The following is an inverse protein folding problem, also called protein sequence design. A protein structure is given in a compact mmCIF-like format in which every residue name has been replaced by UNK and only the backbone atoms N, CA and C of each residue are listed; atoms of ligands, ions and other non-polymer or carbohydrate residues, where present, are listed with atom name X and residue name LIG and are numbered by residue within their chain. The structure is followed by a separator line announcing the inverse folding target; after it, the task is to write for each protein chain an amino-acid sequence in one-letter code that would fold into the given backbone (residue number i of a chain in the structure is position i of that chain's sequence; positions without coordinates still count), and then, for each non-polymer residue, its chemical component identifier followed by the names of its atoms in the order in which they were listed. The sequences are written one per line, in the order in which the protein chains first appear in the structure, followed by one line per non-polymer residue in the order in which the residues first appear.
data_IF_177568871414
#
_entry.id   IF_177568871414
#
_cell.length_a   1.000
_cell.length_b   1.000
_cell.length_c   1.000
_cell.angle_alpha   90.00
_cell.angle_beta   90.00
_cell.angle_gamma   90.00
#
_symmetry.space_group_name_H-M   'P 1'
#
loop_
_entity.id
_entity.type
_entity.pdbx_description
1 polymer ?
#
# COMPACT_ATOMS: atom_id res chain seq x y z
N UNK A 1 61.77 17.40 -2.17
CA UNK A 1 61.04 16.25 -3.03
C UNK A 1 59.57 16.35 -2.36
N UNK A 2 58.25 16.68 -3.47
CA UNK A 2 56.83 16.96 -2.93
C UNK A 2 56.76 15.33 -3.51
N UNK A 3 55.63 14.72 -2.46
CA UNK A 3 54.61 14.04 -2.96
C UNK A 3 54.24 12.83 -1.59
N UNK A 4 52.81 12.77 -1.59
CA UNK A 4 51.80 13.39 -1.92
C UNK A 4 50.43 12.26 -0.76
N UNK A 5 49.95 12.82 -0.20
CA UNK A 5 48.81 12.36 0.57
C UNK A 5 47.82 12.03 -0.17
N UNK A 6 47.71 10.81 0.10
CA UNK A 6 46.54 9.78 -0.52
C UNK A 6 45.68 9.80 0.52
N UNK A 7 44.63 10.47 0.77
CA UNK A 7 43.39 10.53 1.25
C UNK A 7 42.23 9.60 0.78
N UNK A 8 42.58 8.17 0.52
CA UNK A 8 41.31 7.42 0.51
C UNK A 8 40.14 7.51 0.83
N UNK A 9 39.41 8.54 0.48
CA UNK A 9 38.09 8.55 1.09
C UNK A 9 37.02 7.06 0.44
N UNK A 10 36.85 6.18 1.15
CA UNK A 10 35.91 5.09 1.29
C UNK A 10 34.52 6.40 0.91
N UNK A 11 34.02 6.34 -0.32
CA UNK A 11 32.59 6.71 -0.31
C UNK A 11 31.91 5.54 0.06
N UNK A 12 31.01 5.45 0.82
CA UNK A 12 30.18 4.09 1.21
C UNK A 12 29.03 5.24 0.16
N UNK A 13 28.76 4.42 -1.03
CA UNK A 13 27.65 4.80 -2.12
C UNK A 13 26.83 3.74 -1.41
N UNK A 14 25.91 4.13 -0.10
CA UNK A 14 24.01 3.67 0.10
C UNK A 14 23.92 3.79 -1.10
N UNK A 15 23.48 2.15 -1.76
CA UNK A 15 22.64 1.51 -2.77
C UNK A 15 21.47 1.41 -1.37
N UNK A 16 20.72 2.90 -1.55
CA UNK A 16 18.96 2.56 -1.22
C UNK A 16 18.95 1.59 -2.39
N UNK A 17 18.37 0.33 -1.47
CA UNK A 17 17.03 -0.13 -2.80
C UNK A 17 16.58 0.40 -3.30
N UNK A 18 16.11 1.29 -4.36
CA UNK A 18 14.98 1.77 -4.30
C UNK A 18 13.81 0.73 -4.61
N UNK A 19 13.04 0.50 -3.80
CA UNK A 19 11.72 -0.74 -3.78
C UNK A 19 11.16 0.02 -5.54
N UNK A 20 11.46 -1.09 -6.39
CA UNK A 20 10.87 -0.77 -7.31
C UNK A 20 9.88 -0.38 -7.47
N UNK A 21 9.20 0.46 -8.30
CA UNK A 21 7.41 0.84 -8.37
C UNK A 21 7.04 -0.21 -8.96
N UNK A 22 5.46 -0.76 -8.11
CA UNK A 22 4.64 -1.82 -8.26
C UNK A 22 4.57 -1.55 -10.20
N UNK A 23 4.08 -2.70 -10.95
CA UNK A 23 4.01 -3.11 -12.13
C UNK A 23 2.12 -2.43 -11.98
N UNK A 24 1.84 -1.82 -13.00
CA UNK A 24 0.21 -1.52 -13.14
C UNK A 24 -0.27 -2.68 -13.51
N UNK A 25 -0.86 -3.44 -12.87
CA UNK A 25 -1.55 -4.89 -12.63
C UNK A 25 -2.07 -5.13 -11.37
N UNK A 26 -3.13 -6.43 -11.23
CA UNK A 26 -3.78 -6.24 -10.67
C UNK A 26 -3.54 -7.87 -9.94
N UNK A 27 -3.95 -8.50 -8.65
CA UNK A 27 -3.71 -9.83 -8.09
C UNK A 27 -5.19 -9.85 -7.20
N UNK A 28 -5.42 -11.14 -6.93
CA UNK A 28 -6.67 -11.47 -6.77
C UNK A 28 -5.98 -12.18 -5.19
N UNK A 29 -7.33 -12.14 -4.26
CA UNK A 29 -7.00 -12.43 -2.70
C UNK A 29 -6.99 -14.51 -3.32
N UNK A 30 -6.33 -15.17 -2.66
CA UNK A 30 -6.48 -16.47 -2.41
C UNK A 30 -7.22 -17.34 -1.30
N UNK A 31 -7.69 -16.46 -0.42
CA UNK A 31 -8.36 -16.95 0.53
C UNK A 31 -9.75 -16.55 0.51
N UNK A 32 -10.50 -17.33 1.70
CA UNK A 32 -11.69 -16.06 2.03
C UNK A 32 -11.59 -15.17 2.49
N UNK A 33 -12.64 -14.43 1.88
CA UNK A 33 -13.18 -12.82 2.12
C UNK A 33 -13.20 -12.87 4.13
N UNK A 34 -13.72 -13.38 5.05
CA UNK A 34 -14.24 -13.38 6.69
C UNK A 34 -13.08 -13.77 7.22
N UNK A 35 -11.54 -14.20 6.47
CA UNK A 35 -10.36 -14.25 7.44
C UNK A 35 -10.51 -13.11 8.71
N UNK A 36 -10.21 -13.43 9.73
CA UNK A 36 -9.80 -12.39 10.75
C UNK A 36 -8.64 -11.43 10.25
N UNK A 37 -8.31 -10.45 10.58
CA UNK A 37 -6.96 -9.25 9.93
C UNK A 37 -6.28 -10.02 10.27
N UNK A 38 -5.79 -10.67 11.92
CA UNK A 38 -4.67 -11.40 11.84
C UNK A 38 -4.25 -12.10 11.17
N UNK A 39 -5.00 -12.77 10.41
CA UNK A 39 -4.54 -13.96 9.39
C UNK A 39 -4.17 -13.56 8.21
N UNK A 40 -5.07 -12.07 7.83
CA UNK A 40 -4.92 -11.67 6.64
C UNK A 40 -3.64 -11.05 6.35
N UNK A 41 -3.31 -10.24 7.75
CA UNK A 41 -1.88 -9.64 7.88
C UNK A 41 -0.89 -10.70 7.85
N UNK A 42 -0.94 -11.51 8.60
CA UNK A 42 0.32 -13.16 8.35
C UNK A 42 0.56 -13.31 7.20
N UNK A 43 -0.64 -13.41 6.51
CA UNK A 43 -0.14 -14.15 4.90
C UNK A 43 0.30 -12.13 4.22
N UNK A 44 -0.22 -11.17 4.23
CA UNK A 44 0.52 -9.72 3.96
C UNK A 44 2.21 -9.65 3.71
N UNK A 45 2.36 -9.91 5.79
CA UNK A 45 3.96 -9.75 6.37
C UNK A 45 4.60 -11.17 4.81
N UNK A 46 4.14 -11.95 4.40
CA UNK A 46 5.09 -12.60 3.74
C UNK A 46 5.01 -12.47 2.24
N UNK A 47 5.08 -11.58 2.08
CA UNK A 47 4.48 -11.07 0.54
C UNK A 47 4.83 -10.00 0.20
N UNK A 48 5.66 -10.05 -0.94
CA UNK A 48 6.58 -8.84 -2.14
C UNK A 48 5.64 -7.80 -1.56
N UNK A 49 6.12 -6.86 -0.97
CA UNK A 49 5.45 -5.38 -1.09
C UNK A 49 4.41 -4.83 -2.22
N UNK A 50 5.17 -5.11 -3.47
CA UNK A 50 4.48 -4.22 -4.81
C UNK A 50 3.20 -5.77 -4.77
N UNK A 51 3.27 -6.74 -4.68
CA UNK A 51 2.18 -7.91 -4.74
C UNK A 51 0.63 -7.42 -3.42
N UNK A 52 1.01 -6.85 -2.68
CA UNK A 52 0.15 -6.53 -1.66
C UNK A 52 -0.67 -5.15 -2.05
N UNK A 53 0.32 -4.09 -2.70
CA UNK A 53 0.12 -3.20 -3.48
C UNK A 53 -1.17 -3.40 -4.70
N UNK A 54 -0.91 -4.38 -5.94
CA UNK A 54 -1.17 -5.08 -6.56
C UNK A 54 -2.54 -5.82 -6.17
N UNK A 55 -2.48 -6.39 -4.90
CA UNK A 55 -3.79 -6.83 -4.48
C UNK A 55 -4.95 -6.03 -4.21
N UNK A 56 -4.37 -4.62 -3.45
CA UNK A 56 -5.24 -3.56 -3.08
C UNK A 56 -5.99 -2.90 -4.31
N UNK A 57 -5.20 -2.81 -5.08
CA UNK A 57 -6.06 -2.27 -6.20
C UNK A 57 -6.67 -3.41 -7.12
N UNK A 58 -6.65 -4.39 -7.21
CA UNK A 58 -7.99 -5.49 -7.54
C UNK A 58 -8.86 -5.67 -6.43
N UNK A 59 -8.12 -6.01 -5.74
CA UNK A 59 -9.53 -5.73 -4.25
C UNK A 59 -10.42 -4.65 -4.33
N UNK A 60 -10.02 -3.31 -4.29
CA UNK A 60 -10.57 -1.92 -4.80
C UNK A 60 -11.65 -2.40 -6.48
N UNK A 61 -11.00 -2.41 -7.18
CA UNK A 61 -11.55 -2.73 -8.37
C UNK A 61 -12.92 -3.87 -8.53
N UNK A 62 -12.75 -4.84 -7.68
CA UNK A 62 -13.96 -6.03 -7.70
C UNK A 62 -15.73 -5.15 -7.77
N UNK A 63 -16.17 -5.76 -8.51
CA UNK A 63 -17.40 -5.76 -8.81
C UNK A 63 -18.32 -5.83 -7.45
N UNK A 64 -17.69 -7.33 -7.29
CA UNK A 64 -18.36 -7.43 -5.57
C UNK A 64 -17.79 -7.32 -4.64
N UNK A 65 -17.97 -6.32 -3.84
CA UNK A 65 -17.39 -5.58 -2.72
C UNK A 65 -17.81 -6.33 -1.52
N UNK A 66 -18.74 -7.61 -1.15
CA UNK A 66 -19.32 -8.18 -0.61
C UNK A 66 -18.17 -8.58 0.32
N UNK A 67 -17.33 -9.83 -0.86
CA UNK A 67 -16.37 -10.44 -0.57
C UNK A 67 -15.18 -9.76 -1.04
N UNK A 68 -14.78 -8.53 -0.89
CA UNK A 68 -13.90 -7.75 -1.13
C UNK A 68 -13.00 -8.05 0.58
N UNK A 69 -11.53 -7.86 0.46
CA UNK A 69 -10.94 -8.04 1.36
C UNK A 69 -9.76 -6.78 1.41
N UNK A 70 -10.41 -5.62 0.56
CA UNK A 70 -10.04 -4.36 -0.01
C UNK A 70 -9.25 -3.59 1.96
N UNK A 71 -10.46 -3.50 2.52
CA UNK A 71 -9.99 -3.15 3.73
C UNK A 71 -8.83 -3.55 4.97
N UNK A 72 -9.22 -4.58 4.90
CA UNK A 72 -7.56 -5.48 5.51
C UNK A 72 -6.56 -5.18 5.01
N UNK A 73 -6.45 -5.02 4.00
CA UNK A 73 -5.05 -4.87 2.45
C UNK A 73 -5.16 -3.62 2.75
N UNK A 74 -5.62 -2.59 2.93
CA UNK A 74 -5.82 -1.35 3.01
C UNK A 74 -4.97 -0.63 4.02
N UNK A 75 -5.41 -1.24 5.30
CA UNK A 75 -4.86 -1.24 6.54
C UNK A 75 -3.78 -1.66 6.63
N UNK A 76 -3.22 -2.65 6.24
CA UNK A 76 -2.04 -3.52 6.46
C UNK A 76 -0.83 -2.61 5.32
N UNK A 77 -1.19 -2.38 4.01
CA UNK A 77 -0.46 -1.13 3.51
C UNK A 77 0.03 -0.14 4.01
N UNK A 78 -1.21 0.72 4.92
CA UNK A 78 -1.14 1.52 5.79
C UNK A 78 -0.45 2.10 6.44
N UNK A 79 -0.47 0.70 7.74
CA UNK A 79 0.22 0.70 8.86
C UNK A 79 1.54 0.45 8.80
N UNK A 80 2.35 -0.03 7.51
CA UNK A 80 3.57 -0.81 7.12
C UNK A 80 4.26 0.26 6.59
N UNK A 81 3.42 1.17 5.81
CA UNK A 81 3.90 2.51 5.05
C UNK A 81 4.64 3.30 5.82
N UNK A 82 6.28 3.29 5.33
CA UNK A 82 6.73 4.66 6.27
C UNK A 82 6.72 6.15 5.29
N UNK A 83 6.24 6.56 4.03
CA UNK A 83 6.31 7.35 3.43
C UNK A 83 5.00 7.97 3.15
N UNK A 84 4.82 9.23 4.14
CA UNK A 84 3.29 9.93 4.59
C UNK A 84 2.71 10.16 3.25
N UNK A 85 3.28 10.59 2.05
CA UNK A 85 2.00 10.62 0.80
C UNK A 85 1.41 9.25 0.54
N UNK A 86 2.45 8.14 0.83
CA UNK A 86 1.49 7.24 0.21
C UNK A 86 0.85 6.12 1.48
N UNK A 87 1.17 6.81 2.14
CA UNK A 87 0.14 6.57 3.71
C UNK A 87 -1.14 7.43 3.37
N UNK A 88 -1.33 8.21 2.96
CA UNK A 88 -2.18 9.21 2.63
C UNK A 88 -2.92 8.73 1.63
N UNK A 89 -2.48 8.37 0.66
CA UNK A 89 -2.83 7.12 -0.59
C UNK A 89 -3.97 6.20 -0.09
N UNK A 90 -3.31 5.39 0.36
CA UNK A 90 -4.28 4.18 0.75
C UNK A 90 -5.10 4.29 2.26
N UNK A 91 -5.46 5.64 2.75
CA UNK A 91 -6.15 5.96 3.96
C UNK A 91 -7.20 6.63 3.07
N UNK A 92 -6.99 7.79 2.05
CA UNK A 92 -8.18 8.28 1.05
C UNK A 92 -8.93 7.24 0.51
N UNK A 93 -8.05 6.09 -0.76
CA UNK A 93 -8.90 5.30 -0.74
C UNK A 93 -9.51 4.44 0.20
N UNK A 94 -9.32 4.00 0.89
CA UNK A 94 -10.05 3.40 2.28
C UNK A 94 -11.12 4.15 2.76
N UNK A 95 -11.13 5.81 3.05
CA UNK A 95 -12.20 6.28 3.23
C UNK A 95 -13.52 6.54 2.37
N UNK A 96 -12.90 6.35 0.85
CA UNK A 96 -13.44 6.25 -0.36
C UNK A 96 -14.47 5.32 0.08
N UNK A 97 -14.09 4.00 -0.05
CA UNK A 97 -14.91 3.13 -0.11
C UNK A 97 -15.78 2.75 0.96
N UNK A 98 -15.42 3.48 2.07
CA UNK A 98 -16.03 3.30 3.21
C UNK A 98 -17.15 4.69 3.08
N UNK A 99 -17.42 5.27 2.66
CA UNK A 99 -17.87 6.00 2.38
C UNK A 99 -17.56 7.27 3.46
N UNK A 100 -16.94 7.61 3.90
CA UNK A 100 -16.51 8.54 4.91
C UNK A 100 -16.07 8.65 6.64
N UNK A 101 -16.24 6.58 6.83
CA UNK A 101 -16.29 6.27 7.67
C UNK A 101 -14.13 6.35 7.70
N UNK A 102 -13.97 6.01 8.92
CA UNK A 102 -12.43 5.79 9.29
C UNK A 102 -12.12 4.04 9.13
N UNK A 103 -10.92 3.99 8.44
CA UNK A 103 -10.62 2.75 8.37
C UNK A 103 -10.58 2.55 9.40
N UNK A 104 -9.83 2.39 10.49
CA UNK A 104 -9.57 1.94 12.07
C UNK A 104 -11.05 1.80 12.69
N UNK A 105 -12.17 2.27 12.20
CA UNK A 105 -12.96 1.62 13.06
C UNK A 105 -13.91 0.80 11.81
N UNK A 106 -13.52 0.44 10.57
CA UNK A 106 -14.38 -0.89 9.81
C UNK A 106 -13.41 -2.17 10.07
N UNK A 107 -12.18 -2.19 10.38
CA UNK A 107 -11.44 -2.91 11.13
C UNK A 107 -11.38 -3.68 12.18
N UNK A 108 -12.07 -2.73 12.89
CA UNK A 108 -12.68 -3.18 14.45
C UNK A 108 -13.35 -4.07 14.44
N UNK A 109 -14.33 -4.02 13.42
CA UNK A 109 -15.58 -4.63 13.06
C UNK A 109 -15.59 -5.72 12.36
N UNK A 110 -14.61 -6.00 11.59
CA UNK A 110 -14.10 -6.34 10.97
C UNK A 110 -14.12 -8.46 11.17
N UNK A 111 -14.98 -9.25 10.35
CA UNK A 111 -15.26 -8.93 9.24
C UNK A 111 -16.64 -8.79 9.02
N UNK A 112 -17.80 -8.22 9.87
CA UNK A 112 -18.74 -7.54 9.88
C UNK A 112 -19.01 -6.45 9.61
N UNK A 113 -18.28 -5.95 8.51
CA UNK A 113 -18.60 -4.86 8.04
C UNK A 113 -19.46 -4.40 7.00
N UNK A 114 -20.12 -3.50 6.87
CA UNK A 114 -20.69 -3.19 5.65
C UNK A 114 -20.14 -3.49 4.42
N UNK A 115 -20.87 -3.69 3.08
CA UNK A 115 -20.10 -3.61 1.96
C UNK A 115 -18.79 -2.78 1.65
N UNK A 116 -18.33 -2.59 0.69
CA UNK A 116 -17.55 -1.28 0.52
C UNK A 116 -18.22 -0.62 -0.27
N UNK A 117 -18.36 0.55 -0.65
CA UNK A 117 -18.73 1.53 -1.55
C UNK A 117 -17.54 1.31 -3.17
N UNK A 118 -17.95 0.92 -4.16
CA UNK A 118 -16.95 0.48 -5.42
C UNK A 118 -16.48 2.11 -5.18
N UNK A 119 -15.52 1.90 -5.63
CA UNK A 119 -14.52 3.01 -6.13
C UNK A 119 -14.49 3.96 -7.62
N UNK A 120 -14.58 5.13 -8.10
CA UNK A 120 -15.20 5.65 -9.59
C UNK A 120 -13.85 5.52 -10.42
N UNK A 121 -12.50 4.98 -10.00
CA UNK A 121 -11.34 4.93 -10.46
C UNK A 121 -10.86 3.30 -11.32
N UNK A 122 -10.36 3.84 -12.50
CA UNK A 122 -9.77 2.67 -13.30
C UNK A 122 -8.71 2.52 -12.52
N UNK A 123 -8.31 0.93 -13.11
CA UNK A 123 -6.47 0.95 -12.22
C UNK A 123 -5.66 1.38 -12.80
N UNK A 124 -5.60 2.63 -14.02
CA UNK A 124 -4.76 3.65 -14.40
C UNK A 124 -4.72 4.78 -13.69
N UNK A 125 -5.63 4.99 -13.41
CA UNK A 125 -6.31 6.44 -12.08
C UNK A 125 -5.59 5.94 -11.16
N UNK A 126 -5.66 4.57 -10.34
CA UNK A 126 -4.94 4.11 -9.58
C UNK A 126 -3.29 4.08 -8.88
N UNK A 127 -2.95 3.39 -10.28
CA UNK A 127 -1.32 3.84 -10.51
C UNK A 127 -1.01 4.97 -10.53
N UNK A 128 -1.64 6.05 -11.31
CA UNK A 128 -0.86 7.28 -11.51
C UNK A 128 -1.32 7.91 -10.08
N UNK A 129 -2.06 7.60 -9.35
CA UNK A 129 -2.50 8.31 -7.90
C UNK A 129 -0.78 7.36 -6.95
N UNK A 130 -1.07 6.29 -6.70
CA UNK A 130 0.19 5.71 -6.16
C UNK A 130 1.28 6.75 -6.52
N UNK A 131 1.98 6.16 -8.15
CA UNK A 131 3.16 6.99 -8.19
C UNK A 131 3.48 8.66 -7.95
N UNK A 132 2.37 9.21 -8.01
CA UNK A 132 2.71 10.51 -7.41
C UNK A 132 2.68 10.70 -6.33
N UNK A 133 2.24 10.14 -5.07
CA UNK A 133 2.40 10.07 -3.67
C UNK A 133 4.01 9.26 -3.61
N UNK A 134 4.27 8.24 -4.43
CA UNK A 134 5.48 8.37 -4.21
C UNK A 134 6.99 8.69 -4.80
N UNK A 135 6.40 9.61 -5.76
CA UNK A 135 7.42 10.46 -6.63
C UNK A 135 7.25 11.86 -5.63
N UNK A 136 6.23 11.62 -4.27
CA UNK A 136 5.71 13.60 -3.69
C UNK A 136 7.50 13.51 -2.71
N UNK A 137 7.78 14.70 -2.71
CA UNK A 137 8.97 14.88 -1.59
C UNK A 137 8.17 14.77 -0.45
N UNK A 138 9.05 13.57 0.79
CA UNK A 138 8.85 13.61 2.07
C UNK A 138 8.84 14.86 2.88
N UNK A 139 8.02 15.72 3.56
CA UNK A 139 7.86 17.03 4.29
C UNK A 139 8.41 16.62 5.45
N UNK A 140 9.57 16.15 5.47
CA UNK A 140 9.88 16.70 6.76
C UNK A 140 9.54 17.24 7.76
N UNK A 141 8.72 16.55 8.87
CA UNK A 141 8.30 17.38 10.13
C UNK A 141 8.91 16.85 11.35
#
# INVERSE_FOLDING_TARGET
MKASFSLVVLLFICIGTRASDPACKTVQWPLKSDEPFSRIKLTLDNWPREKAIQLAWGEMLKRDQNHSVAFPVLQYLQITEQRMAIKGYFKVMAETMTGGSSLDSVIKIWPKRSPAKPIKFDLKALCEMYHLAATSPTEEN
#
